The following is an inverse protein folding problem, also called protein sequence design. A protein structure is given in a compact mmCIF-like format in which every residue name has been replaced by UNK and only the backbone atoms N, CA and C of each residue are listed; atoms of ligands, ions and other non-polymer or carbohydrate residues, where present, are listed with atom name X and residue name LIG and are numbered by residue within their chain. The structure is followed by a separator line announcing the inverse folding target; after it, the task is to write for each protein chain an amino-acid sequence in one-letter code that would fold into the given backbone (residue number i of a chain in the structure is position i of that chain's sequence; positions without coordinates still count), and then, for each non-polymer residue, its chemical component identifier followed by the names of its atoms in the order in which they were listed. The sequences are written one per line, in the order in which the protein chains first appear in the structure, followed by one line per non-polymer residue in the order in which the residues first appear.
data_IF_581937119992
#
_entry.id   IF_581937119992
#
_cell.length_a   1.000
_cell.length_b   1.000
_cell.length_c   1.000
_cell.angle_alpha   90.00
_cell.angle_beta   90.00
_cell.angle_gamma   90.00
#
_symmetry.space_group_name_H-M   'P 1'
#
loop_
_entity.id
_entity.type
_entity.pdbx_description
1 polymer ?
#
# COMPACT_ATOMS: atom_id res chain seq x y z
N UNK A 1 -16.35 -5.99 -14.05
CA UNK A 1 -15.08 -5.49 -13.76
C UNK A 1 -14.75 -5.38 -12.70
N UNK A 2 -13.47 -5.74 -12.38
CA UNK A 2 -12.81 -5.77 -10.86
C UNK A 2 -11.63 -5.18 -10.63
N UNK A 3 -10.91 -4.43 -9.59
CA UNK A 3 -9.77 -3.65 -9.60
C UNK A 3 -9.17 -4.00 -8.03
N UNK A 4 -8.50 -4.99 -7.74
CA UNK A 4 -7.57 -5.56 -6.56
C UNK A 4 -6.64 -4.90 -6.32
N UNK A 5 -6.30 -3.94 -5.07
CA UNK A 5 -5.34 -3.86 -4.79
C UNK A 5 -5.01 -4.12 -3.28
N UNK A 6 -3.88 -4.41 -3.19
CA UNK A 6 -2.96 -5.64 -1.94
C UNK A 6 -1.92 -4.29 -2.08
N UNK A 7 -1.95 -4.01 -0.45
CA UNK A 7 -0.90 -3.66 0.19
C UNK A 7 -0.18 -4.53 1.37
N UNK A 8 0.74 -5.18 0.99
CA UNK A 8 1.70 -6.23 1.81
C UNK A 8 2.68 -4.94 2.87
N UNK A 9 2.43 -3.97 2.66
CA UNK A 9 3.46 -2.87 3.67
C UNK A 9 5.00 -3.98 3.94
N UNK A 10 5.61 -4.80 2.92
CA UNK A 10 6.60 -5.79 3.62
C UNK A 10 7.51 -4.08 2.63
N UNK A 11 7.01 -3.53 1.59
CA UNK A 11 8.17 -2.52 0.92
C UNK A 11 7.53 -1.19 0.52
N UNK A 12 8.47 -0.22 0.94
CA UNK A 12 8.01 1.06 0.65
C UNK A 12 8.68 2.36 0.21
N UNK A 13 8.63 2.78 -0.53
CA UNK A 13 9.27 3.72 -1.24
C UNK A 13 9.27 5.03 0.15
N UNK A 14 10.57 5.48 0.44
CA UNK A 14 11.16 6.57 1.53
C UNK A 14 11.70 8.07 0.72
N UNK A 15 10.64 8.75 0.78
CA UNK A 15 11.49 10.35 0.41
C UNK A 15 11.85 11.31 1.39
N UNK A 16 13.27 11.45 1.52
CA UNK A 16 13.45 12.17 2.71
C UNK A 16 13.97 13.56 1.98
N UNK A 17 14.27 14.37 2.54
CA UNK A 17 15.10 15.73 3.07
C UNK A 17 15.31 16.36 4.61
N UNK A 18 16.45 17.14 4.52
CA UNK A 18 16.87 17.26 6.02
C UNK A 18 15.64 18.49 6.37
N UNK A 19 14.93 18.51 7.50
CA UNK A 19 14.21 18.69 8.59
C UNK A 19 14.55 20.20 8.44
N UNK A 20 14.33 21.61 7.83
CA UNK A 20 13.76 23.14 8.03
C UNK A 20 13.68 23.93 9.08
N UNK A 21 13.84 24.56 9.77
CA UNK A 21 13.79 25.52 10.65
C UNK A 21 13.32 26.79 9.92
N UNK A 22 12.33 27.58 10.51
CA UNK A 22 12.07 29.04 10.18
C UNK A 22 12.86 30.08 10.67
N UNK A 23 14.01 29.85 11.50
CA UNK A 23 14.85 30.23 12.17
C UNK A 23 15.95 30.58 11.21
N UNK A 24 16.62 31.82 10.80
CA UNK A 24 17.73 31.73 9.80
C UNK A 24 19.43 31.45 11.04
N UNK A 25 18.72 31.93 12.15
CA UNK A 25 20.00 31.32 13.11
C UNK A 25 20.21 30.17 13.56
N UNK A 26 19.06 29.60 13.42
CA UNK A 26 19.05 28.23 14.07
C UNK A 26 20.37 27.36 13.55
N UNK A 27 21.13 26.66 13.94
CA UNK A 27 22.78 25.57 13.67
C UNK A 27 22.05 24.54 14.55
N UNK A 28 21.20 23.78 14.99
CA UNK A 28 20.62 22.48 15.51
C UNK A 28 19.91 21.30 14.29
N UNK A 29 20.50 20.63 14.52
CA UNK A 29 20.12 19.31 13.65
C UNK A 29 18.47 18.69 13.70
N UNK A 30 17.82 19.44 12.64
CA UNK A 30 16.63 18.55 13.25
C UNK A 30 16.04 17.20 12.70
N UNK A 31 17.28 16.64 12.03
CA UNK A 31 17.36 15.39 11.11
C UNK A 31 16.45 15.27 10.28
N UNK A 32 15.64 14.10 9.75
CA UNK A 32 15.00 14.68 8.44
C UNK A 32 13.75 14.48 8.55
N UNK A 33 12.74 15.02 7.48
CA UNK A 33 11.50 15.06 7.07
C UNK A 33 11.11 14.59 6.24
N UNK A 34 9.92 13.86 5.38
CA UNK A 34 9.88 13.29 4.59
C UNK A 34 8.40 12.65 4.60
N UNK A 35 8.14 11.63 3.47
CA UNK A 35 6.66 10.87 2.95
C UNK A 35 7.34 8.93 2.97
N UNK A 36 6.50 8.22 3.03
CA UNK A 36 6.58 7.10 2.69
C UNK A 36 5.29 6.42 1.63
N UNK A 37 5.67 5.68 1.30
CA UNK A 37 4.94 5.75 0.46
C UNK A 37 4.69 4.06 0.01
N UNK A 38 3.63 3.03 0.34
CA UNK A 38 3.69 1.83 -0.21
C UNK A 38 3.56 1.23 -1.79
N UNK A 39 4.26 0.33 -1.42
CA UNK A 39 4.36 -0.31 -2.82
C UNK A 39 3.14 -1.33 -3.09
N UNK A 40 2.27 -0.91 -3.05
CA UNK A 40 0.97 -1.75 -3.52
C UNK A 40 0.70 -2.87 -4.68
N UNK A 41 0.26 -3.70 -4.87
CA UNK A 41 -0.06 -4.48 -6.00
C UNK A 41 -1.76 -4.32 -6.44
N UNK A 42 -1.48 -3.80 -8.07
CA UNK A 42 -2.84 -3.48 -7.97
C UNK A 42 -2.95 -4.10 -9.55
N UNK A 43 -4.11 -4.83 -9.36
CA UNK A 43 -4.56 -6.10 -10.68
C UNK A 43 -6.17 -5.22 -11.18
N UNK A 44 -6.28 -5.11 -12.42
CA UNK A 44 -7.51 -4.77 -12.83
C UNK A 44 -7.82 -6.31 -13.82
N UNK A 45 -8.98 -6.20 -13.92
CA UNK A 45 -9.56 -7.58 -14.26
C UNK A 45 -11.64 -7.35 -15.02
N UNK A 46 -11.13 -7.43 -16.15
CA UNK A 46 -12.24 -7.17 -16.74
C UNK A 46 -12.75 -8.00 -17.49
N UNK A 47 -14.57 -7.93 -17.70
CA UNK A 47 -15.26 -9.21 -18.71
C UNK A 47 -14.96 -9.34 -19.60
N UNK A 48 -14.91 -8.42 -20.38
CA UNK A 48 -14.74 -7.52 -21.53
C UNK A 48 -12.91 -8.26 -22.06
N UNK A 49 -11.74 -7.55 -21.30
CA UNK A 49 -10.65 -8.45 -21.77
C UNK A 49 -10.20 -10.13 -21.39
N UNK A 50 -10.83 -10.09 -20.37
CA UNK A 50 -10.17 -11.61 -19.38
C UNK A 50 -11.28 -12.30 -19.21
N UNK A 51 -12.72 -11.99 -19.66
CA UNK A 51 -13.90 -13.13 -19.21
C UNK A 51 -14.45 -13.01 -18.26
N UNK A 52 -15.94 -13.77 -18.10
CA UNK A 52 -16.72 -13.60 -17.01
C UNK A 52 -16.29 -14.38 -15.98
N UNK A 53 -15.07 -15.53 -16.07
CA UNK A 53 -14.39 -16.34 -15.05
C UNK A 53 -13.45 -15.71 -14.23
N UNK A 54 -12.43 -14.74 -15.04
CA UNK A 54 -11.51 -14.50 -14.64
C UNK A 54 -12.09 -13.10 -13.10
N UNK A 55 -13.21 -12.61 -13.33
CA UNK A 55 -13.54 -11.65 -13.00
C UNK A 55 -14.13 -12.49 -11.51
N UNK A 56 -15.11 -13.66 -11.91
CA UNK A 56 -15.36 -14.41 -10.33
C UNK A 56 -14.26 -15.14 -9.79
N UNK A 57 -13.12 -15.05 -10.70
CA UNK A 57 -12.30 -16.08 -9.76
C UNK A 57 -11.33 -14.68 -8.93
N UNK A 58 -11.11 -13.55 -9.76
CA UNK A 58 -11.08 -12.21 -8.95
C UNK A 58 -11.35 -11.98 -7.66
N UNK A 59 -12.85 -12.49 -7.29
CA UNK A 59 -13.72 -11.92 -6.31
C UNK A 59 -13.46 -13.05 -5.66
N UNK A 60 -13.25 -14.31 -5.74
CA UNK A 60 -13.08 -15.57 -4.51
C UNK A 60 -11.70 -15.22 -4.10
N UNK A 61 -10.64 -14.98 -4.86
CA UNK A 61 -9.45 -14.86 -4.39
C UNK A 61 -9.17 -13.71 -3.81
N UNK A 62 -10.01 -12.52 -3.58
CA UNK A 62 -10.12 -11.27 -2.48
C UNK A 62 -10.97 -11.77 -1.11
N UNK A 63 -11.97 -12.28 -1.14
CA UNK A 63 -12.57 -13.04 0.03
C UNK A 63 -11.33 -14.12 0.85
N UNK A 64 -10.86 -14.71 0.05
CA UNK A 64 -9.67 -15.97 0.84
C UNK A 64 -8.45 -15.31 1.12
N UNK A 65 -7.82 -14.23 0.55
CA UNK A 65 -7.31 -13.36 0.72
C UNK A 65 -7.58 -12.65 2.11
N UNK A 66 -8.58 -11.66 2.19
CA UNK A 66 -9.03 -11.28 2.88
C UNK A 66 -9.22 -12.63 4.29
N UNK A 67 -9.91 -12.86 4.31
CA UNK A 67 -10.14 -14.14 5.60
C UNK A 67 -8.81 -14.73 6.05
N UNK A 68 -7.90 -14.89 4.75
CA UNK A 68 -6.14 -15.43 5.57
C UNK A 68 -5.30 -14.45 6.29
N UNK A 69 -5.55 -13.26 5.82
CA UNK A 69 -4.72 -11.87 6.49
C UNK A 69 -5.55 -11.00 7.62
N UNK A 70 -6.97 -11.84 8.28
CA UNK A 70 -7.66 -11.77 9.01
C UNK A 70 -7.06 -11.29 10.06
N UNK A 71 -7.11 -12.63 11.07
CA UNK A 71 -6.32 -13.06 11.86
C UNK A 71 -4.92 -12.53 12.02
N UNK A 72 -3.96 -12.28 11.13
CA UNK A 72 -2.86 -11.66 11.57
C UNK A 72 -3.13 -9.92 11.97
N UNK A 73 -3.74 -9.60 10.97
CA UNK A 73 -3.96 -7.98 11.15
C UNK A 73 -4.83 -7.54 12.60
N UNK A 74 -5.14 -8.62 13.35
CA UNK A 74 -6.03 -8.52 15.00
C UNK A 74 -4.25 -8.65 15.99
N UNK A 75 -3.64 -9.30 15.69
CA UNK A 75 -2.57 -9.61 16.42
C UNK A 75 -1.51 -8.29 16.34
N UNK A 76 -1.43 -7.93 15.24
CA UNK A 76 -0.15 -6.27 15.28
C UNK A 76 -1.15 -5.58 15.71
N UNK A 77 -2.07 -5.48 16.19
CA UNK A 77 -2.86 -4.49 16.84
C UNK A 77 -3.42 -4.15 18.38
#
# INVERSE_FOLDING_TARGET
EVVLTIGWGAVSRIDLEPAACGDTNCEADHGYTGSSTADDLSLRVSEAGDGPDAVRQTLAFAQSLSEATAATAATGR
#
